data_IF_594754081401
#
_entry.id   IF_594754081401
#
_cell.length_a   1.000
_cell.length_b   1.000
_cell.length_c   1.000
_cell.angle_alpha   90.00
_cell.angle_beta   90.00
_cell.angle_gamma   90.00
#
_symmetry.space_group_name_H-M   'P 1'
#
loop_
_entity.id
_entity.type
_entity.pdbx_description
1 polymer ?
#
# COMPACT_ATOMS: atom_id res chain seq x y z
N UNK A 1 -2.23 7.67 26.36
CA UNK A 1 -2.46 7.57 24.84
C UNK A 1 -3.65 7.10 24.73
N UNK A 2 -4.50 7.81 24.10
CA UNK A 2 -6.37 6.90 23.97
C UNK A 2 -6.13 6.14 22.80
N UNK A 3 -7.24 5.44 22.54
CA UNK A 3 -7.26 4.42 22.20
C UNK A 3 -7.53 4.37 20.08
N UNK A 4 -8.04 5.18 19.95
CA UNK A 4 -7.51 6.25 18.57
C UNK A 4 -6.13 6.38 18.10
N UNK A 5 -5.56 6.57 18.90
CA UNK A 5 -3.87 6.50 18.35
C UNK A 5 -3.59 4.96 17.86
N UNK A 6 -4.15 3.98 18.81
CA UNK A 6 -3.28 2.69 18.36
C UNK A 6 -4.15 2.19 17.24
N UNK A 7 -5.56 2.48 17.17
CA UNK A 7 -6.16 2.31 15.50
C UNK A 7 -5.53 3.06 14.39
N UNK A 8 -5.43 3.96 14.74
CA UNK A 8 -4.33 4.50 13.32
C UNK A 8 -3.24 4.49 13.08
N UNK A 9 -2.64 3.84 13.96
CA UNK A 9 -1.29 3.04 13.90
C UNK A 9 -1.48 1.85 13.41
N UNK A 10 -2.25 0.68 13.78
CA UNK A 10 -2.81 0.00 13.19
C UNK A 10 -3.18 -0.38 12.18
N UNK A 11 -3.91 0.84 11.57
CA UNK A 11 -3.91 1.19 10.28
C UNK A 11 -2.40 1.35 9.34
N UNK A 12 -1.80 2.09 10.26
CA UNK A 12 -0.30 2.41 8.97
C UNK A 12 0.29 0.89 8.73
N UNK A 13 0.35 -0.01 9.95
CA UNK A 13 1.20 -1.19 9.48
C UNK A 13 0.14 -1.79 8.77
N UNK A 14 -1.18 -2.04 9.25
CA UNK A 14 -2.32 -2.85 8.13
C UNK A 14 -2.47 -2.99 6.90
N UNK A 15 -1.97 -1.56 6.69
CA UNK A 15 -1.78 -1.12 5.15
C UNK A 15 -0.67 -1.22 4.13
N UNK A 16 0.02 -1.12 5.12
CA UNK A 16 1.74 -1.76 4.38
C UNK A 16 1.95 -2.87 4.33
N UNK A 17 1.81 -3.74 5.54
CA UNK A 17 1.05 -5.69 4.61
C UNK A 17 0.42 -5.64 4.10
N UNK A 18 -0.64 -5.19 3.23
CA UNK A 18 -1.42 -5.16 2.21
C UNK A 18 -0.41 -5.28 0.99
N UNK A 19 0.56 -4.43 1.05
CA UNK A 19 1.84 -4.25 -0.34
C UNK A 19 2.04 -5.76 -0.71
N UNK A 20 3.53 -5.79 0.63
CA UNK A 20 3.82 -7.27 0.16
C UNK A 20 2.75 -8.18 -0.09
N UNK A 21 1.84 -8.54 0.86
CA UNK A 21 1.14 -9.58 0.29
C UNK A 21 -0.01 -9.60 -0.64
N UNK A 22 -0.36 -8.63 -1.26
CA UNK A 22 -0.71 -8.30 -2.61
C UNK A 22 0.14 -8.65 -3.63
N UNK A 23 1.72 -8.02 -3.33
CA UNK A 23 2.06 -7.77 -4.57
C UNK A 23 2.84 -9.18 -4.83
N UNK A 24 3.01 -10.20 -3.57
CA UNK A 24 3.47 -11.94 -3.67
C UNK A 24 2.17 -12.75 -4.55
N UNK A 25 1.17 -12.21 -4.12
CA UNK A 25 -0.51 -12.75 -4.81
C UNK A 25 -0.53 -12.16 -5.96
N UNK A 26 0.24 -11.20 -6.48
CA UNK A 26 0.21 -10.86 -7.78
C UNK A 26 0.97 -11.56 -8.83
N UNK A 27 2.10 -11.53 -8.68
CA UNK A 27 3.38 -12.28 -8.77
C UNK A 27 2.83 -14.05 -8.92
N UNK A 28 2.46 -14.45 -7.93
CA UNK A 28 2.01 -15.77 -8.46
C UNK A 28 0.36 -16.01 -8.74
N UNK A 29 -0.46 -15.37 -8.86
CA UNK A 29 -1.47 -15.38 -9.88
C UNK A 29 -1.31 -15.01 -11.43
N UNK A 30 -1.06 -13.99 -11.47
CA UNK A 30 -0.70 -13.65 -13.00
C UNK A 30 0.73 -14.22 -13.53
N UNK A 31 1.67 -14.13 -12.85
CA UNK A 31 3.32 -14.57 -13.56
C UNK A 31 3.55 -16.29 -13.28
N UNK A 32 2.71 -16.67 -12.12
CA UNK A 32 3.20 -18.54 -11.99
C UNK A 32 4.60 -18.07 -11.02
N UNK A 33 5.29 -16.98 -10.47
CA UNK A 33 6.05 -17.01 -10.13
C UNK A 33 6.09 -17.34 -8.77
N UNK A 34 7.13 -17.97 -7.91
CA UNK A 34 7.33 -18.62 -6.73
C UNK A 34 8.09 -18.41 -5.79
N UNK A 35 9.12 -18.11 -6.19
CA UNK A 35 10.48 -17.43 -5.94
C UNK A 35 10.73 -15.66 -6.10
N UNK A 36 9.64 -15.05 -5.16
CA UNK A 36 10.31 -13.56 -4.96
C UNK A 36 10.48 -13.61 -3.87
N UNK A 37 11.76 -12.73 -4.22
CA UNK A 37 12.62 -12.37 -3.64
C UNK A 37 12.53 -10.80 -2.85
N UNK A 38 11.34 -11.03 -1.99
CA UNK A 38 10.87 -10.05 -1.36
C UNK A 38 11.61 -9.29 -0.26
N UNK A 39 12.60 -9.56 0.14
CA UNK A 39 13.64 -9.05 0.95
C UNK A 39 14.04 -7.31 0.88
N UNK A 40 15.03 -7.01 -0.15
CA UNK A 40 15.13 -6.03 -1.15
C UNK A 40 13.85 -4.86 -1.50
N UNK A 41 12.65 -5.51 -1.61
CA UNK A 41 11.47 -5.18 -2.79
C UNK A 41 10.69 -4.47 -1.07
N UNK A 42 10.77 -5.37 0.32
CA UNK A 42 10.63 -4.75 1.25
C UNK A 42 11.26 -3.71 2.23
N UNK A 43 12.71 -3.81 2.06
CA UNK A 43 13.35 -2.69 2.22
C UNK A 43 13.34 -1.40 2.15
N UNK A 44 13.43 -1.39 0.80
CA UNK A 44 12.85 0.17 0.30
C UNK A 44 11.18 0.71 0.40
N UNK A 45 10.61 -0.04 0.19
CA UNK A 45 9.29 -0.18 0.21
C UNK A 45 9.06 0.78 1.39
N UNK A 46 9.24 -0.60 2.59
CA UNK A 46 9.26 0.21 4.09
C UNK A 46 9.71 1.69 4.75
N UNK A 47 11.00 1.96 3.66
CA UNK A 47 11.40 2.90 3.72
C UNK A 47 11.06 4.31 3.13
N UNK A 48 10.51 3.83 2.02
CA UNK A 48 9.62 4.73 1.39
C UNK A 48 8.18 5.14 1.65
N UNK A 49 7.48 4.02 2.13
CA UNK A 49 6.23 4.46 2.69
C UNK A 49 6.19 4.74 4.23
N UNK A 50 7.51 4.74 4.75
CA UNK A 50 7.44 6.00 6.09
C UNK A 50 7.77 6.99 5.89
N UNK A 51 8.32 7.78 5.00
CA UNK A 51 8.38 8.49 4.63
C UNK A 51 7.63 9.51 3.88
N UNK A 52 7.76 8.86 2.38
CA UNK A 52 6.61 9.83 0.88
C UNK A 52 5.25 9.20 1.44
N UNK A 53 4.82 7.88 1.51
CA UNK A 53 3.55 7.36 1.90
C UNK A 53 2.96 8.04 2.68
N UNK A 54 3.15 7.76 4.03
CA UNK A 54 2.52 8.94 4.94
C UNK A 54 2.58 10.19 5.07
N UNK A 55 3.35 10.78 4.17
CA UNK A 55 3.61 12.29 3.65
C UNK A 55 2.00 12.45 3.09
N UNK A 56 2.02 11.68 1.89
CA UNK A 56 0.74 11.60 0.64
C UNK A 56 -0.44 11.38 1.39
N UNK A 57 -0.42 9.98 2.22
CA UNK A 57 -1.76 10.01 2.91
C UNK A 57 -2.14 11.56 3.89
N UNK A 58 -1.04 11.91 4.77
CA UNK A 58 -1.63 13.09 5.29
C UNK A 58 -2.12 14.01 5.14
N UNK A 59 -1.10 14.10 3.58
CA UNK A 59 -1.40 15.78 2.90
C UNK A 59 -2.98 15.41 2.13
N UNK A 60 -3.45 14.26 1.94
CA UNK A 60 -4.75 14.17 1.17
C UNK A 60 -5.70 14.19 2.16
N UNK A 61 -5.70 13.20 3.39
CA UNK A 61 -6.48 13.76 4.33
C UNK A 61 -6.65 15.07 4.91
N UNK A 62 -5.45 15.83 5.32
CA UNK A 62 -5.90 17.52 5.70
C UNK A 62 -6.18 17.59 4.39
N UNK A 63 -6.51 17.80 3.08
CA UNK A 63 -6.95 18.51 2.39
C UNK A 63 -8.21 18.11 2.12
N UNK A 64 -9.15 16.48 1.81
CA UNK A 64 -10.26 16.16 2.08
C UNK A 64 -10.89 17.00 2.96
N UNK A 65 -10.10 16.83 4.36
CA UNK A 65 -11.25 17.63 5.09
C UNK A 65 -11.21 19.21 5.40
N UNK A 66 -10.24 20.32 4.89
CA UNK A 66 -10.51 21.37 4.82
C UNK A 66 -11.47 21.66 3.73
N UNK A 67 -11.65 20.85 2.28
CA UNK A 67 -12.80 21.08 1.35
C UNK A 67 -14.12 20.46 2.19
N UNK A 68 -13.94 19.92 3.11
CA UNK A 68 -15.35 19.04 3.46
C UNK A 68 -15.71 17.79 2.80
N UNK A 69 -14.86 17.38 2.03
CA UNK A 69 -15.26 16.31 0.54
C UNK A 69 -14.82 15.32 1.49
N UNK A 70 -15.64 13.60 2.09
CA UNK A 70 -15.11 12.70 2.59
C UNK A 70 -15.90 11.57 2.32
N UNK A 71 -15.30 11.25 0.52
CA UNK A 71 -15.66 9.76 0.20
C UNK A 71 -14.31 9.27 0.29
N UNK A 72 -14.84 7.46 0.37
CA UNK A 72 -14.17 6.72 0.31
C UNK A 72 -13.02 6.43 -0.73
N UNK A 73 -13.97 6.42 -2.06
CA UNK A 73 -13.65 5.93 -3.58
C UNK A 73 -12.93 7.66 -3.39
N UNK A 74 -13.22 8.65 -2.92
CA UNK A 74 -12.28 10.08 -4.05
C UNK A 74 -11.07 9.60 -3.07
N UNK A 75 -11.17 9.38 -1.67
CA UNK A 75 -9.39 8.83 -1.32
C UNK A 75 -8.98 8.27 -1.56
N UNK A 76 -9.57 6.95 -1.75
CA UNK A 76 -9.01 5.95 -2.58
C UNK A 76 -8.24 6.51 -3.84
N UNK A 77 -9.18 7.38 -4.18
CA UNK A 77 -8.46 7.35 -6.33
C UNK A 77 -7.45 8.46 -6.03
N UNK A 78 -7.85 9.73 -4.86
CA UNK A 78 -6.66 10.44 -4.95
C UNK A 78 -5.41 10.11 -4.38
N UNK A 79 -5.34 8.78 -3.14
CA UNK A 79 -3.93 7.70 -2.83
C UNK A 79 -3.35 6.97 -4.05
N UNK A 80 -4.02 6.42 -5.17
CA UNK A 80 -3.59 5.48 -6.33
C UNK A 80 -3.01 6.80 -6.87
N UNK A 81 -3.05 7.90 -7.50
CA UNK A 81 -3.13 9.21 -8.16
C UNK A 81 -1.20 9.38 -7.53
N UNK A 82 -1.06 9.65 -6.32
CA UNK A 82 -0.39 10.37 -5.50
C UNK A 82 0.48 9.05 -5.57
N UNK A 83 0.34 7.14 -5.30
CA UNK A 83 1.21 6.52 -5.10
C UNK A 83 1.56 5.94 -6.46
N UNK A 84 1.14 6.13 -7.84
CA UNK A 84 1.69 5.98 -8.81
C UNK A 84 3.18 6.52 -8.78
N UNK A 85 3.64 7.69 -8.01
CA UNK A 85 4.98 8.48 -8.43
C UNK A 85 5.81 7.13 -7.11
N UNK A 86 5.29 6.43 -5.89
CA UNK A 86 5.63 5.59 -5.17
C UNK A 86 6.02 4.11 -6.15
N UNK A 87 5.58 3.92 -6.89
CA UNK A 87 5.57 3.14 -8.01
C UNK A 87 6.94 2.97 -8.75
N UNK A 88 6.81 4.45 -9.32
CA UNK A 88 7.90 4.89 -10.27
C UNK A 88 9.39 5.12 -9.04
N UNK A 89 9.27 5.53 -8.00
CA UNK A 89 10.05 5.63 -7.22
C UNK A 89 10.66 4.39 -6.90
N UNK A 90 9.72 3.37 -6.79
CA UNK A 90 10.00 1.79 -6.29
C UNK A 90 11.31 1.31 -7.22
N UNK A 91 10.82 1.23 -8.29
CA UNK A 91 11.71 0.80 -9.40
C UNK A 91 12.67 1.17 -9.57
N UNK A 92 12.82 2.56 -9.78
CA UNK A 92 14.16 3.31 -9.55
C UNK A 92 15.48 2.97 -8.45
N UNK A 93 14.47 3.05 -6.98
CA UNK A 93 15.55 2.26 -5.75
C UNK A 93 15.87 0.96 -6.28
N UNK A 94 15.10 0.12 -6.15
CA UNK A 94 15.54 -1.21 -6.93
C UNK A 94 16.30 -1.76 -8.11
N UNK A 95 16.89 -0.85 -8.75
CA UNK A 95 18.16 -0.22 -9.81
C UNK A 95 17.65 -1.24 -10.75
N UNK A 96 16.00 -1.27 -11.13
CA UNK A 96 15.76 -1.97 -12.33
C UNK A 96 16.32 -1.20 -13.79
N UNK A 97 17.50 -1.27 -14.27
CA UNK A 97 18.44 -1.36 -15.19
C UNK A 97 18.04 -0.10 -16.47
N UNK A 98 17.31 0.86 -15.99
CA UNK A 98 17.28 2.27 -16.77
C UNK A 98 17.74 3.45 -15.72
N UNK A 99 18.81 3.74 -16.86
CA UNK A 99 19.31 4.91 -16.69
C UNK A 99 18.66 6.40 -16.85
N UNK A 100 17.43 6.13 -16.31
CA UNK A 100 16.41 7.20 -17.00
C UNK A 100 15.08 6.65 -16.00
N UNK A 101 14.38 7.94 -15.73
CA UNK A 101 12.71 7.65 -15.58
C UNK A 101 12.10 6.59 -16.43
N UNK A 102 11.54 5.63 -15.57
CA UNK A 102 10.62 4.34 -16.57
C UNK A 102 9.47 5.33 -17.69
N UNK A 103 9.50 4.41 -18.77
CA UNK A 103 8.51 5.11 -19.43
C UNK A 103 6.58 4.66 -19.02
N UNK A 104 6.05 5.19 -19.03
CA UNK A 104 4.59 5.09 -18.99
C UNK A 104 3.65 3.41 -19.47
N UNK A 105 4.70 3.23 -20.30
CA UNK A 105 4.42 1.59 -20.72
C UNK A 105 4.70 0.84 -19.42
N UNK A 106 5.79 0.91 -18.53
CA UNK A 106 6.50 0.18 -17.36
C UNK A 106 4.62 -0.27 -16.71
N UNK A 107 4.08 0.87 -16.61
CA UNK A 107 2.95 0.59 -15.83
C UNK A 107 2.19 -1.06 -15.84
N UNK A 108 2.41 -1.43 -17.65
CA UNK A 108 1.84 -2.57 -18.32
C UNK A 108 3.10 -3.92 -18.18
N UNK A 109 4.21 -3.35 -17.69
CA UNK A 109 4.79 -5.15 -17.28
C UNK A 109 4.75 -5.35 -16.12
N UNK A 110 5.21 -6.77 -15.94
CA UNK A 110 5.06 -7.45 -15.18
C UNK A 110 5.21 -7.06 -13.77
N UNK A 111 6.33 -6.36 -13.69
CA UNK A 111 6.67 -5.55 -12.40
C UNK A 111 6.12 -4.42 -12.30
N UNK A 112 5.51 -3.45 -13.40
CA UNK A 112 5.07 -3.00 -13.02
C UNK A 112 3.34 -2.82 -12.40
N UNK A 113 3.18 -3.70 -13.10
CA UNK A 113 1.59 -4.73 -12.43
C UNK A 113 1.55 -4.89 -10.83
N UNK A 114 2.92 -5.43 -10.64
CA UNK A 114 2.87 -5.86 -9.16
C UNK A 114 3.54 -4.73 -8.38
N UNK A 115 3.93 -4.11 -9.03
CA UNK A 115 4.18 -2.84 -7.60
C UNK A 115 2.94 -2.10 -8.23
N UNK A 116 2.19 -1.60 -8.91
CA UNK A 116 1.02 -1.05 -8.66
C UNK A 116 -0.31 -1.91 -7.60
N UNK A 117 0.14 -2.93 -7.80
CA UNK A 117 -0.81 -4.00 -7.11
C UNK A 117 -0.67 -3.75 -5.36
N UNK A 118 1.07 -3.51 -5.06
CA UNK A 118 1.21 -3.43 -4.21
C UNK A 118 1.12 -1.94 -3.49
N UNK A 119 0.95 -1.17 -4.83
CA UNK A 119 1.15 0.13 -3.59
C UNK A 119 -0.53 0.89 -3.69
N UNK A 120 -1.53 0.49 -4.37
CA UNK A 120 -2.53 0.34 -4.41
C UNK A 120 -3.02 -0.51 -3.95
N UNK A 121 -3.08 -1.51 -3.22
CA UNK A 121 -3.41 -2.24 -1.89
C UNK A 121 -3.58 -1.35 -0.71
N UNK A 122 -1.77 -0.78 -0.71
CA UNK A 122 -1.81 0.12 0.43
C UNK A 122 -2.78 1.64 0.83
N UNK A 123 -3.25 2.01 -1.15
CA UNK A 123 -3.75 3.30 -0.93
C UNK A 123 -5.44 2.86 -0.36
N UNK A 124 -5.85 1.60 -1.16
CA UNK A 124 -7.08 0.80 -0.82
C UNK A 124 -7.33 0.87 0.96
N UNK A 125 -6.54 -0.06 1.15
CA UNK A 125 -6.38 -0.56 3.10
C UNK A 125 -6.10 1.11 3.86
N UNK A 126 -5.70 1.84 3.76
CA UNK A 126 -5.22 3.07 4.16
C UNK A 126 -6.74 4.02 3.95
N UNK A 127 -7.30 4.05 2.97
CA UNK A 127 -8.56 4.83 2.57
C UNK A 127 -9.70 4.02 3.45
N UNK A 128 -9.71 2.86 3.53
CA UNK A 128 -10.41 2.28 4.19
C UNK A 128 -10.49 2.40 5.71
N UNK A 129 -9.22 2.14 5.95
CA UNK A 129 -8.87 2.69 7.58
C UNK A 129 -9.25 3.79 8.66
N UNK A 130 -8.92 4.38 7.40
CA UNK A 130 -8.96 6.40 7.56
C UNK A 130 -10.66 6.29 7.41
N UNK A 131 -11.44 5.66 6.72
CA UNK A 131 -12.89 5.75 6.68
C UNK A 131 -13.98 5.14 7.90
N UNK A 132 -13.00 3.79 8.06
CA UNK A 132 -13.60 3.28 9.67
C UNK A 132 -13.22 3.80 10.69
N UNK A 133 -12.00 4.67 10.52
CA UNK A 133 -11.73 5.20 11.98
C UNK A 133 -12.98 6.39 12.39
N UNK A 134 -13.66 6.60 11.29
CA UNK A 134 -15.04 7.75 11.61
C UNK A 134 -16.05 7.05 11.37
N UNK A 135 -16.57 5.76 11.03
CA UNK A 135 -17.31 4.99 11.23
C UNK A 135 -17.52 3.67 12.10
N UNK A 136 -17.82 4.00 13.36
CA UNK A 136 -18.16 2.66 14.49
C UNK A 136 -18.44 1.50 13.88
N UNK A 137 -19.97 1.48 12.84
CA UNK A 137 -19.53 0.23 12.34
C UNK A 137 -18.77 -0.63 11.26
N UNK A 138 -18.38 0.27 10.89
CA UNK A 138 -17.05 -0.08 9.67
C UNK A 138 -15.90 -1.07 10.75
N UNK A 139 -15.67 -0.60 11.63
CA UNK A 139 -14.38 -1.15 12.60
C UNK A 139 -14.32 -2.15 12.21
N UNK A 140 -15.45 -2.95 12.89
CA UNK A 140 -15.25 -4.30 12.62
C UNK A 140 -15.13 -5.59 11.39
N UNK A 141 -15.22 -5.09 10.34
CA UNK A 141 -14.74 -5.50 8.82
C UNK A 141 -13.89 -5.30 8.40
N UNK A 142 -13.19 -3.96 8.93
CA UNK A 142 -11.87 -3.79 8.97
C UNK A 142 -10.59 -4.45 9.90
N UNK A 143 -11.23 -4.70 11.21
CA UNK A 143 -10.38 -5.39 11.87
C UNK A 143 -10.36 -6.86 11.25
N UNK A 144 -11.01 -7.69 10.84
CA UNK A 144 -11.52 -9.01 10.13
C UNK A 144 -10.10 -8.71 9.17
N UNK A 145 -10.40 -7.96 8.26
CA UNK A 145 -9.41 -7.92 6.88
C UNK A 145 -8.08 -7.47 7.08
N UNK A 146 -8.06 -6.59 8.21
CA UNK A 146 -6.39 -6.24 8.79
C UNK A 146 -5.66 -7.72 9.16
N UNK A 147 -6.60 -8.14 10.47
CA UNK A 147 -5.73 -9.98 10.85
C UNK A 147 -5.74 -10.42 9.51
N UNK A 148 -6.40 -10.75 8.40
CA UNK A 148 -6.56 -11.81 7.41
C UNK A 148 -5.10 -11.16 6.50
N UNK A 149 -5.02 -10.04 6.40
CA UNK A 149 -3.71 -9.78 5.80
C UNK A 149 -2.44 -9.27 6.52
N UNK A 150 -2.74 -9.45 7.89
CA UNK A 150 -1.30 -10.11 8.80
C UNK A 150 -0.74 -11.74 8.52
N UNK A 151 -2.02 -12.05 8.60
CA UNK A 151 -1.40 -13.45 8.59
C UNK A 151 -1.07 -13.78 7.17
N UNK A 152 -1.70 -13.20 5.80
CA UNK A 152 -1.01 -13.69 4.81
C UNK A 152 0.81 -13.22 4.39
N UNK A 153 0.76 -12.23 5.64
CA UNK A 153 1.98 -11.15 5.32
C UNK A 153 3.07 -12.22 6.00
N UNK A 154 2.79 -12.73 7.04
CA UNK A 154 3.75 -13.36 7.94
C UNK A 154 3.98 -14.72 6.74
N UNK A 155 2.58 -15.48 6.62
CA UNK A 155 3.33 -16.57 5.86
C UNK A 155 4.10 -16.42 4.54
N UNK A 156 3.91 -15.36 4.14
CA UNK A 156 5.10 -14.80 2.84
C UNK A 156 6.33 -14.66 2.94
N UNK A 157 6.12 -13.51 4.63
CA UNK A 157 8.00 -13.20 4.99
C UNK A 157 8.56 -14.79 5.56
N UNK A 158 7.78 -15.65 6.05
CA UNK A 158 8.54 -16.87 6.20
C UNK A 158 8.70 -17.82 5.39
N UNK A 159 9.44 -17.97 4.33
CA UNK A 159 9.31 -19.28 3.53
C UNK A 159 9.98 -20.39 4.66
N UNK A 160 9.63 -21.46 4.02
CA UNK A 160 9.94 -22.91 4.52
C UNK A 160 11.45 -22.93 4.22
#
# INVERSE_FOLDING_TARGET
MKKRCFFYLWIAVTSYMAGPAMYALAMYILYQETDVITTSVIGWTAATFLSVGILFILITVIMLRVFNIYYFWLQTLLFELFFLVLVYMTTVLLGAGNRGLPKLSFLFTPEGISLWMFWGSIALMSSWGIWAARQPVRKSPYMLVSRVMLILFILEIWPR
#
